data_IF_716965677315
#
_entry.id   IF_716965677315
#
_cell.length_a   1.000
_cell.length_b   1.000
_cell.length_c   1.000
_cell.angle_alpha   90.00
_cell.angle_beta   90.00
_cell.angle_gamma   90.00
#
_symmetry.space_group_name_H-M   'P 1'
#
loop_
_entity.id
_entity.type
_entity.pdbx_description
1 polymer ?
#
# COMPACT_ATOMS: atom_id res chain seq x y z
N UNK A 1 31.62 -5.06 5.60
CA UNK A 1 30.04 -4.66 5.12
C UNK A 1 29.76 -5.73 4.26
N UNK A 2 29.29 -6.59 4.29
CA UNK A 2 28.42 -7.00 2.36
C UNK A 2 27.58 -5.94 2.03
N UNK A 3 27.22 -6.04 0.71
CA UNK A 3 25.78 -5.08 0.18
C UNK A 3 24.75 -6.45 0.75
N UNK A 4 23.20 -5.72 0.93
CA UNK A 4 22.16 -7.20 1.36
C UNK A 4 22.39 -6.89 -0.21
N UNK A 5 21.74 -8.44 -0.39
CA UNK A 5 21.22 -9.09 -1.65
C UNK A 5 20.11 -8.91 -2.11
N UNK A 6 19.51 -8.42 -3.43
CA UNK A 6 18.46 -7.72 -3.25
C UNK A 6 17.60 -8.96 -3.62
N UNK A 7 16.43 -9.06 -3.31
CA UNK A 7 15.41 -9.93 -3.26
C UNK A 7 14.28 -9.40 -3.80
N UNK A 8 13.39 -10.37 -4.62
CA UNK A 8 12.30 -10.06 -5.28
C UNK A 8 11.03 -10.17 -5.43
N UNK A 9 9.94 -9.84 -4.83
CA UNK A 9 8.39 -10.71 -4.62
C UNK A 9 7.21 -10.32 -5.99
N UNK A 10 6.29 -11.20 -5.67
CA UNK A 10 5.43 -11.09 -6.40
C UNK A 10 4.19 -9.92 -5.38
N UNK A 11 3.46 -9.51 -5.92
CA UNK A 11 2.23 -8.94 -5.69
C UNK A 11 1.56 -10.26 -5.01
N UNK A 12 0.81 -10.55 -3.71
CA UNK A 12 0.17 -11.53 -3.17
C UNK A 12 1.22 -12.78 -3.08
N UNK A 13 0.66 -13.61 -2.26
CA UNK A 13 -0.48 -13.30 -1.00
C UNK A 13 -0.38 -11.88 -0.48
N UNK A 14 -1.31 -11.30 -0.22
CA UNK A 14 -0.94 -10.21 0.43
C UNK A 14 -2.37 -9.54 1.16
N UNK A 15 -2.25 -7.99 1.78
CA UNK A 15 -3.31 -7.92 2.66
C UNK A 15 -3.19 -6.71 2.65
N UNK A 16 -4.52 -5.96 2.21
CA UNK A 16 -5.09 -4.37 2.38
C UNK A 16 -5.92 -4.15 3.51
N UNK A 17 -6.34 -3.56 4.26
CA UNK A 17 -7.11 -2.98 5.30
C UNK A 17 -7.24 -1.93 4.94
N UNK A 18 -8.71 -0.84 5.05
CA UNK A 18 -9.12 0.46 5.23
C UNK A 18 -10.39 0.45 6.31
N UNK A 19 -9.74 1.26 6.90
CA UNK A 19 -10.93 1.88 7.74
C UNK A 19 -10.65 3.10 8.78
N UNK A 20 -11.52 3.43 9.84
CA UNK A 20 -11.55 3.86 11.10
C UNK A 20 -10.22 2.94 11.99
N UNK A 21 -9.44 3.49 12.88
CA UNK A 21 -8.82 3.24 13.83
C UNK A 21 -9.91 2.06 14.19
N UNK A 22 -9.11 1.08 14.54
CA UNK A 22 -10.18 0.19 15.55
C UNK A 22 -10.83 -0.92 14.76
N UNK A 23 -11.25 -0.19 13.93
CA UNK A 23 -12.48 -1.37 12.91
C UNK A 23 -12.43 -1.04 11.23
N UNK A 24 -10.87 -1.25 10.74
CA UNK A 24 -10.65 -1.61 9.69
C UNK A 24 -11.27 -2.87 9.04
N UNK A 25 -11.77 -2.48 7.34
CA UNK A 25 -12.29 -3.46 6.77
C UNK A 25 -11.44 -3.74 5.73
N UNK A 26 -11.49 -5.29 5.95
CA UNK A 26 -10.13 -6.39 4.97
C UNK A 26 -10.91 -6.41 3.79
N UNK A 27 -10.13 -5.93 2.62
CA UNK A 27 -10.76 -5.99 1.12
C UNK A 27 -9.67 -6.38 0.92
N UNK A 28 -8.87 -7.43 1.37
CA UNK A 28 -8.01 -8.15 0.45
C UNK A 28 -8.41 -9.13 -0.86
N UNK A 29 -9.44 -9.79 -0.35
CA UNK A 29 -9.84 -10.74 -1.56
C UNK A 29 -11.13 -10.18 -2.45
N UNK A 30 -11.27 -8.56 -2.17
CA UNK A 30 -11.27 -8.10 -3.09
C UNK A 30 -10.79 -7.04 -4.41
N UNK A 31 -9.47 -7.30 -3.91
CA UNK A 31 -8.57 -6.21 -4.88
C UNK A 31 -7.92 -6.53 -5.34
N UNK A 32 -7.90 -6.69 -7.18
CA UNK A 32 -7.24 -7.23 -7.84
C UNK A 32 -5.80 -7.18 -8.10
N UNK A 33 -5.68 -5.87 -8.09
CA UNK A 33 -4.22 -5.37 -8.09
C UNK A 33 -4.32 -3.81 -6.72
N UNK A 34 -2.91 -3.04 -6.53
CA UNK A 34 -3.13 -2.34 -5.28
C UNK A 34 -1.60 -1.59 -5.56
N UNK A 35 -1.43 -0.69 -5.98
CA UNK A 35 0.06 -0.03 -6.01
C UNK A 35 0.05 1.68 -5.21
N UNK A 36 1.23 1.63 -4.18
CA UNK A 36 1.49 3.29 -3.75
C UNK A 36 2.11 4.00 -4.79
N UNK A 37 2.18 5.11 -5.59
CA UNK A 37 3.07 5.68 -5.92
C UNK A 37 2.81 6.81 -5.65
N UNK A 38 3.86 7.77 -6.41
CA UNK A 38 4.18 9.16 -5.61
C UNK A 38 4.54 9.78 -6.75
N UNK A 39 3.58 10.69 -6.79
CA UNK A 39 4.22 11.97 -8.08
C UNK A 39 5.33 13.15 -7.23
N UNK A 40 6.28 13.47 -7.94
CA UNK A 40 6.86 14.45 -7.76
C UNK A 40 6.17 15.86 -8.46
N UNK A 41 6.40 16.85 -7.44
CA UNK A 41 6.34 18.18 -7.77
C UNK A 41 7.55 18.86 -7.61
N UNK A 42 7.76 19.77 -8.66
CA UNK A 42 8.87 20.37 -8.36
C UNK A 42 9.35 21.98 -9.17
N UNK A 43 9.04 22.91 -7.49
CA UNK A 43 8.15 24.66 -7.69
C UNK A 43 9.62 24.82 -8.85
N UNK A 44 9.51 26.14 -9.23
CA UNK A 44 10.78 26.66 -10.11
C UNK A 44 12.01 27.36 -9.66
N UNK A 45 12.74 26.91 -10.45
CA UNK A 45 13.59 27.42 -10.48
C UNK A 45 14.20 28.99 -9.99
N UNK A 46 14.74 29.66 -9.26
CA UNK A 46 14.64 31.55 -9.13
C UNK A 46 16.10 31.78 -9.65
N UNK A 47 16.82 32.42 -10.73
CA UNK A 47 18.08 33.10 -10.29
C UNK A 47 18.39 34.03 -10.05
N UNK A 48 19.13 34.15 -8.94
CA UNK A 48 19.68 35.74 -8.26
C UNK A 48 20.18 36.72 -9.25
N UNK A 49 20.34 37.66 -8.74
CA UNK A 49 21.12 38.72 -9.76
C UNK A 49 22.33 38.58 -9.84
N UNK A 50 22.74 37.86 -9.09
CA UNK A 50 24.16 37.57 -8.83
C UNK A 50 24.97 36.29 -10.02
N UNK A 51 23.92 35.64 -10.66
CA UNK A 51 23.81 34.63 -11.36
C UNK A 51 23.60 32.98 -10.76
N UNK A 52 23.33 32.89 -9.27
CA UNK A 52 23.82 31.85 -8.95
C UNK A 52 22.02 31.32 -8.73
N UNK A 53 21.86 30.07 -9.29
CA UNK A 53 20.32 29.65 -9.56
C UNK A 53 20.47 28.49 -7.99
N UNK A 54 18.86 29.12 -7.22
CA UNK A 54 18.41 28.63 -6.52
C UNK A 54 17.18 27.62 -6.80
N UNK A 55 17.41 25.80 -6.78
CA UNK A 55 16.41 25.36 -7.04
C UNK A 55 15.38 25.52 -6.58
N UNK A 56 14.20 25.37 -7.26
CA UNK A 56 13.27 24.74 -6.45
C UNK A 56 12.88 24.05 -5.22
N UNK A 57 11.81 23.75 -4.60
CA UNK A 57 11.64 23.64 -3.77
C UNK A 57 10.97 21.82 -4.75
N UNK A 58 11.05 20.62 -4.06
CA UNK A 58 10.62 19.44 -4.46
C UNK A 58 9.55 18.78 -3.13
N UNK A 59 8.63 18.63 -3.93
CA UNK A 59 7.71 17.93 -2.63
C UNK A 59 7.10 16.54 -3.21
N UNK A 60 6.88 15.61 -2.59
CA UNK A 60 5.83 14.56 -3.27
C UNK A 60 4.49 13.94 -2.93
N UNK A 61 3.63 14.00 -3.34
CA UNK A 61 2.42 13.57 -3.43
C UNK A 61 2.01 12.22 -3.29
N UNK A 62 1.56 11.19 -2.66
CA UNK A 62 1.65 9.69 -2.53
C UNK A 62 -0.11 9.35 -2.68
N UNK A 63 -0.33 8.59 -3.59
CA UNK A 63 -1.57 7.84 -3.78
C UNK A 63 -1.49 6.09 -3.74
N UNK A 64 -2.59 5.91 -3.19
CA UNK A 64 -3.20 4.42 -3.00
C UNK A 64 -3.96 3.91 -4.72
N UNK A 65 -3.56 3.43 -5.60
CA UNK A 65 -4.34 3.18 -6.75
C UNK A 65 -4.52 1.56 -6.71
N UNK A 66 -5.52 1.05 -7.46
CA UNK A 66 -5.67 -0.38 -8.04
C UNK A 66 -7.01 -0.20 -8.75
N UNK A 67 -7.48 -1.85 -8.99
CA UNK A 67 -8.60 -2.34 -9.17
C UNK A 67 -9.33 -3.66 -8.42
N UNK A 68 -10.78 -3.02 -7.73
CA UNK A 68 -10.98 -4.24 -7.25
C UNK A 68 -12.50 -4.23 -7.59
N UNK A 69 -12.79 -5.56 -6.78
CA UNK A 69 -14.51 -6.48 -6.84
C UNK A 69 -14.93 -5.38 -6.30
N UNK A 70 -16.40 -4.93 -6.92
CA UNK A 70 -17.01 -4.28 -5.86
C UNK A 70 -18.76 -5.04 -5.13
N UNK A 71 -18.37 -4.96 -3.93
CA UNK A 71 -19.12 -5.55 -3.02
C UNK A 71 -20.55 -5.13 -2.35
N UNK A 72 -21.26 -4.70 -3.20
CA UNK A 72 -22.52 -3.73 -3.54
C UNK A 72 -23.69 -3.94 -2.35
N UNK A 73 -24.07 -5.72 -2.37
CA UNK A 73 -24.52 -6.13 -1.40
C UNK A 73 -24.61 -5.89 -0.17
N UNK A 74 -23.58 -5.40 0.33
CA UNK A 74 -22.60 -5.60 1.87
C UNK A 74 -22.44 -4.52 2.67
N UNK A 75 -23.97 -4.54 2.66
CA UNK A 75 -23.91 -3.09 4.19
C UNK A 75 -23.49 -2.45 4.91
N UNK A 76 -22.36 -3.00 5.23
CA UNK A 76 -21.30 -3.38 5.89
C UNK A 76 -19.80 -3.60 5.01
N UNK A 77 -20.06 -3.28 4.07
CA UNK A 77 -18.91 -3.67 3.42
C UNK A 77 -17.92 -2.02 2.79
N UNK A 78 -17.10 -2.16 1.85
CA UNK A 78 -15.63 -1.15 1.75
C UNK A 78 -17.21 -0.23 0.80
N UNK A 79 -17.66 -0.90 -0.20
CA UNK A 79 -18.57 -0.19 -1.33
C UNK A 79 -19.12 0.92 -0.54
N UNK A 80 -19.76 0.40 0.74
CA UNK A 80 -20.80 1.11 1.62
C UNK A 80 -19.88 2.26 2.33
N UNK A 81 -18.61 1.88 2.42
CA UNK A 81 -17.97 2.89 3.27
C UNK A 81 -16.86 3.97 2.70
N UNK A 82 -17.34 3.38 1.54
CA UNK A 82 -16.61 4.51 0.03
C UNK A 82 -17.80 5.69 -0.35
N UNK A 83 -19.23 5.35 -0.02
CA UNK A 83 -20.17 6.14 -0.38
C UNK A 83 -20.51 6.97 1.06
N UNK A 84 -20.27 6.81 2.30
CA UNK A 84 -20.47 7.26 3.29
C UNK A 84 -19.94 7.99 3.75
N UNK A 85 -17.98 7.59 4.01
CA UNK A 85 -16.88 8.04 4.42
C UNK A 85 -16.33 9.22 3.23
N UNK A 86 -17.04 9.19 1.96
CA UNK A 86 -16.34 9.72 1.29
C UNK A 86 -15.59 11.72 1.44
N UNK A 87 -14.53 11.64 1.10
CA UNK A 87 -13.70 12.94 1.36
C UNK A 87 -13.16 12.77 2.72
N UNK A 88 -13.76 11.75 3.78
CA UNK A 88 -12.72 11.82 4.88
C UNK A 88 -11.88 10.73 5.08
N UNK A 89 -10.81 11.13 5.99
CA UNK A 89 -9.56 10.77 6.32
C UNK A 89 -9.91 8.69 6.84
N UNK A 90 -9.34 8.22 6.56
CA UNK A 90 -9.27 6.53 6.43
C UNK A 90 -8.00 6.17 7.11
N UNK A 91 -7.68 5.41 7.77
CA UNK A 91 -6.34 4.54 8.48
C UNK A 91 -6.37 3.53 7.14
N UNK A 92 -5.38 3.18 6.42
CA UNK A 92 -5.03 2.07 6.05
C UNK A 92 -3.66 1.36 6.20
N UNK A 93 -3.35 0.19 5.44
CA UNK A 93 -2.29 -0.70 6.01
C UNK A 93 -2.32 -1.58 4.79
N UNK A 94 -0.96 -1.67 3.85
CA UNK A 94 -1.03 -2.38 2.81
C UNK A 94 -0.11 -3.06 3.04
N UNK A 95 0.28 -4.75 2.50
CA UNK A 95 0.92 -5.24 3.04
C UNK A 95 0.72 -5.93 1.49
N UNK A 96 1.75 -6.01 0.55
CA UNK A 96 1.38 -6.54 -0.71
C UNK A 96 2.27 -8.20 -0.82
N UNK A 97 2.57 -8.50 -0.17
CA UNK A 97 3.36 -9.91 0.13
C UNK A 97 3.62 -10.14 0.88
N UNK A 98 3.26 -10.91 1.65
CA UNK A 98 2.82 -11.62 3.19
C UNK A 98 4.63 -12.29 3.19
N UNK A 99 5.24 -12.82 2.40
CA UNK A 99 6.68 -13.16 2.38
C UNK A 99 7.40 -12.52 2.56
N UNK A 100 7.11 -11.25 2.06
CA UNK A 100 8.41 -10.10 2.08
C UNK A 100 7.52 -9.18 3.51
N UNK A 101 6.82 -9.63 4.42
CA UNK A 101 6.46 -8.69 5.87
C UNK A 101 6.64 -7.07 5.41
N UNK A 102 6.84 -6.57 4.79
CA UNK A 102 7.09 -5.21 4.39
C UNK A 102 5.66 -4.90 4.59
N UNK A 103 5.07 -3.96 5.03
CA UNK A 103 3.62 -3.29 5.59
C UNK A 103 3.90 -1.60 5.05
N UNK A 104 3.29 -1.19 4.10
CA UNK A 104 2.88 -0.07 4.25
C UNK A 104 1.89 0.67 4.98
N UNK A 105 2.34 1.42 5.99
CA UNK A 105 0.86 1.93 6.66
C UNK A 105 0.22 3.63 6.38
N UNK A 106 -0.81 4.40 6.77
CA UNK A 106 -1.10 6.18 6.73
C UNK A 106 -2.47 6.02 6.96
N UNK A 107 -2.49 7.06 6.64
CA UNK A 107 -4.26 7.16 6.26
C UNK A 107 -4.46 8.26 5.12
N UNK A 108 -5.71 7.97 4.20
CA UNK A 108 -5.86 8.22 3.46
C UNK A 108 -7.18 8.94 2.96
N UNK A 109 -7.50 9.91 1.86
CA UNK A 109 -8.72 10.17 1.72
C UNK A 109 -9.25 9.09 1.03
N UNK A 110 -10.69 8.77 1.74
CA UNK A 110 -11.66 8.04 0.55
C UNK A 110 -12.61 8.77 -0.22
N UNK A 111 -12.08 8.14 -1.68
CA UNK A 111 -13.37 8.54 -2.65
C UNK A 111 -14.12 7.57 -2.97
N UNK A 112 -15.82 7.85 -3.49
CA UNK A 112 -16.69 6.88 -3.81
C UNK A 112 -16.10 6.30 -4.66
N UNK A 113 -16.35 4.75 -4.34
CA UNK A 113 -16.31 3.71 -6.09
C UNK A 113 -17.68 3.77 -6.37
N UNK A 114 -17.36 3.06 -7.76
CA UNK A 114 -18.21 3.63 -9.33
C UNK A 114 -19.52 2.41 -8.68
N UNK A 115 -20.60 2.53 -8.98
CA UNK A 115 -21.89 1.56 -8.86
C UNK A 115 -22.15 1.21 -10.15
N UNK A 116 -22.13 -0.25 -10.78
CA UNK A 116 -22.51 -0.76 -11.68
C UNK A 116 -21.33 -1.42 -12.78
N UNK A 117 -21.58 -1.73 -13.90
CA UNK A 117 -20.93 -2.31 -14.54
C UNK A 117 -21.18 -2.54 -16.16
N UNK A 118 -20.39 -3.77 -16.88
CA UNK A 118 -21.11 -4.17 -18.17
C UNK A 118 -21.98 -6.00 -17.81
N UNK A 119 -22.54 -5.82 -18.83
CA UNK A 119 -23.36 -6.98 -18.33
C UNK A 119 -22.77 -8.29 -19.40
N UNK A 120 -21.46 -8.69 -18.31
CA UNK A 120 -20.26 -9.36 -19.21
C UNK A 120 -20.67 -11.09 -18.72
N UNK A 121 -21.24 -10.91 -17.58
CA UNK A 121 -21.07 -12.17 -16.86
C UNK A 121 -20.14 -12.39 -15.73
N UNK A 122 -19.01 -11.41 -16.12
CA UNK A 122 -17.75 -10.59 -14.74
C UNK A 122 -18.77 -10.03 -13.63
N UNK A 123 -17.60 -10.34 -12.57
CA UNK A 123 -17.93 -9.24 -11.29
C UNK A 123 -17.84 -8.03 -11.25
N UNK A 124 -18.40 -7.44 -10.83
CA UNK A 124 -18.45 -5.38 -10.95
C UNK A 124 -16.91 -5.31 -10.15
N UNK A 125 -16.15 -4.64 -11.32
CA UNK A 125 -15.34 -3.80 -10.69
C UNK A 125 -15.44 -2.20 -10.69
N UNK A 126 -14.73 -2.05 -9.92
CA UNK A 126 -14.19 -0.32 -9.76
C UNK A 126 -12.51 -0.07 -9.84
N UNK A 127 -12.25 0.72 -10.84
CA UNK A 127 -10.85 1.13 -9.85
C UNK A 127 -10.83 1.97 -8.98
N UNK A 128 -9.83 2.22 -8.47
CA UNK A 128 -10.06 2.97 -7.06
C UNK A 128 -8.67 3.79 -6.93
N UNK A 129 -8.83 5.34 -6.82
CA UNK A 129 -7.51 6.51 -6.00
C UNK A 129 -7.42 7.03 -5.01
N UNK A 130 -6.74 6.55 -3.99
CA UNK A 130 -7.14 7.69 -2.88
C UNK A 130 -6.33 8.56 -2.61
N UNK A 131 -6.07 9.30 -2.59
CA UNK A 131 -4.96 10.47 -2.06
C UNK A 131 -4.40 9.93 -0.87
N UNK A 132 -2.98 9.75 -0.62
CA UNK A 132 -2.31 9.32 1.21
C UNK A 132 -1.93 10.68 1.70
N UNK A 133 -2.29 10.92 3.17
CA UNK A 133 -2.19 11.92 3.59
C UNK A 133 -0.56 12.22 3.83
N UNK A 134 0.29 12.71 3.21
CA UNK A 134 1.79 12.64 3.88
C UNK A 134 2.18 11.31 3.22
N UNK A 135 3.50 11.11 3.55
CA UNK A 135 4.32 10.07 3.39
C UNK A 135 3.95 8.70 4.02
N UNK A 136 3.28 7.36 3.72
CA UNK A 136 3.33 6.23 3.69
C UNK A 136 4.41 5.88 4.77
N UNK A 137 4.62 5.17 6.06
CA UNK A 137 5.13 4.60 7.05
C UNK A 137 5.23 3.44 6.45
N UNK A 138 6.48 2.87 6.07
CA UNK A 138 7.30 1.59 5.83
C UNK A 138 7.79 0.83 6.98
N UNK A 139 6.87 -0.35 7.29
CA UNK A 139 8.24 -1.45 8.36
C UNK A 139 8.59 -1.94 7.34
N UNK A 140 9.43 -2.77 7.52
CA UNK A 140 10.28 -3.79 6.98
C UNK A 140 10.43 -5.22 7.52
N UNK A 141 9.72 -6.43 7.30
CA UNK A 141 9.70 -7.56 7.71
C UNK A 141 10.88 -8.26 7.48
N UNK A 142 11.49 -9.27 8.12
CA UNK A 142 12.16 -10.37 8.54
C UNK A 142 12.07 -11.44 7.08
N UNK A 143 12.51 -12.04 5.71
CA UNK A 143 12.12 -12.52 5.37
C UNK A 143 12.65 -14.05 5.96
N UNK A 144 11.33 -14.66 5.83
CA UNK A 144 11.60 -16.01 6.60
C UNK A 144 12.55 -17.23 6.32
N UNK A 145 13.29 -17.28 4.78
CA UNK A 145 14.50 -17.45 4.66
C UNK A 145 15.59 -17.42 5.17
N UNK A 146 15.54 -16.48 6.35
CA UNK A 146 17.18 -15.98 7.14
C UNK A 146 17.08 -16.58 8.63
N UNK A 147 15.81 -17.27 8.99
CA UNK A 147 16.01 -18.09 10.41
C UNK A 147 16.44 -19.76 10.09
N UNK A 148 16.47 -20.09 8.82
CA UNK A 148 16.56 -21.73 8.80
C UNK A 148 18.38 -21.99 9.35
N UNK A 149 19.27 -21.11 9.13
CA UNK A 149 20.64 -21.50 9.28
C UNK A 149 21.27 -21.58 10.68
N UNK A 150 19.78 -21.26 11.54
CA UNK A 150 20.67 -21.18 12.97
C UNK A 150 20.18 -22.25 13.99
N UNK A 151 19.30 -23.10 12.93
CA UNK A 151 18.60 -24.34 13.33
C UNK A 151 19.73 -25.60 13.54
N UNK A 152 20.50 -25.57 12.36
CA UNK A 152 21.14 -26.74 12.19
C UNK A 152 22.58 -26.83 12.98
N UNK A 153 22.75 -26.02 14.20
CA UNK A 153 24.10 -25.32 15.05
C UNK A 153 23.94 -26.56 16.06
N UNK A 154 23.02 -26.67 16.30
CA UNK A 154 22.56 -27.35 18.25
C UNK A 154 22.87 -28.77 17.92
N UNK A 155 23.00 -29.12 16.77
CA UNK A 155 22.90 -31.08 16.58
C UNK A 155 24.33 -31.56 17.08
N UNK A 156 25.39 -30.91 16.62
CA UNK A 156 26.91 -31.58 17.01
C UNK A 156 26.94 -31.68 18.09
N UNK A 157 26.51 -30.79 19.15
CA UNK A 157 27.40 -30.79 20.57
C UNK A 157 26.62 -32.31 21.23
N UNK A 158 25.75 -33.11 20.53
CA UNK A 158 25.31 -34.25 21.66
C UNK A 158 26.73 -36.05 21.76
N UNK A 159 27.74 -35.45 20.70
CA UNK A 159 28.59 -36.93 20.36
C UNK A 159 29.80 -36.62 21.39
N UNK A 160 29.73 -37.05 22.52
CA UNK A 160 30.79 -37.20 23.31
C UNK A 160 31.04 -38.58 24.02
#
# INVERSE_FOLDING_TARGET
>A
MTAPTPETFNLGPGELTIGATGTPIDISCLVNNAVISSDKDEGDSTTKLCGTVKPGAVSYTYSLAGNMDTDIAEAAGFFALSQSAAGTEQDFSFTPSTDAGTVAAGTLIIDPLDFGGDESGQPMTSDFEFSIVGKPTYTYGTPLAAEEPAQQTTRETVDA
#
